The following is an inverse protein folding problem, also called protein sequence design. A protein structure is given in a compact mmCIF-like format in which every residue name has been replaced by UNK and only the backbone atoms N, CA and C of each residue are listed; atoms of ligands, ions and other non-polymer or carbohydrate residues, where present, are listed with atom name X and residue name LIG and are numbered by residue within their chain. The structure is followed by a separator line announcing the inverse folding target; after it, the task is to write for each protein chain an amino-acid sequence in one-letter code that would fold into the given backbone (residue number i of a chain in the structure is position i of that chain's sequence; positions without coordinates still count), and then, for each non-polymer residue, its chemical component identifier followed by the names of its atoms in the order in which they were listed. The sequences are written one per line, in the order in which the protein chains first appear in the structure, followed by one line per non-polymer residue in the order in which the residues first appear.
data_IF_818938394310
#
_entry.id   IF_818938394310
#
_cell.length_a   1.000
_cell.length_b   1.000
_cell.length_c   1.000
_cell.angle_alpha   90.00
_cell.angle_beta   90.00
_cell.angle_gamma   90.00
#
_symmetry.space_group_name_H-M   'P 1'
#
loop_
_entity.id
_entity.type
_entity.pdbx_description
1 polymer ?
#
# COMPACT_ATOMS: atom_id res chain seq x y z
N UNK A 1 -23.52 -7.73 -30.82
CA UNK A 1 -24.62 -6.16 -30.64
C UNK A 1 -23.45 -5.06 -30.58
N UNK A 2 -23.67 -3.98 -32.10
CA UNK A 2 -23.33 -2.88 -32.07
C UNK A 2 -23.71 -2.14 -31.37
N UNK A 3 -23.31 -1.06 -30.46
CA UNK A 3 -23.68 0.40 -29.90
C UNK A 3 -23.29 1.29 -30.93
N UNK A 4 -24.26 2.22 -31.21
CA UNK A 4 -23.76 2.82 -31.84
C UNK A 4 -24.82 4.18 -31.68
N UNK A 5 -24.13 5.18 -30.85
CA UNK A 5 -24.09 6.86 -30.26
C UNK A 5 -24.46 8.03 -30.95
N UNK A 6 -25.82 7.94 -31.28
CA UNK A 6 -26.44 9.28 -31.94
C UNK A 6 -26.47 10.41 -31.04
N UNK A 7 -25.55 11.37 -30.92
CA UNK A 7 -25.50 12.74 -30.71
C UNK A 7 -26.65 13.43 -31.49
N UNK A 8 -28.03 14.12 -31.10
CA UNK A 8 -28.53 14.53 -31.79
C UNK A 8 -28.91 16.06 -31.31
N UNK A 9 -28.25 17.09 -31.69
CA UNK A 9 -28.11 18.20 -31.43
C UNK A 9 -29.42 19.07 -32.04
N UNK A 10 -30.50 19.31 -31.71
CA UNK A 10 -31.44 20.26 -32.10
C UNK A 10 -31.97 21.34 -31.29
N UNK A 11 -31.56 22.38 -31.27
CA UNK A 11 -32.92 23.35 -31.73
C UNK A 11 -32.06 25.02 -32.49
N UNK A 12 -32.69 26.21 -33.27
CA UNK A 12 -32.67 27.10 -33.67
C UNK A 12 -33.23 27.78 -32.78
N UNK A 13 -32.26 29.37 -32.74
CA UNK A 13 -33.27 30.65 -32.70
C UNK A 13 -32.65 31.61 -32.19
N UNK A 14 -32.23 32.39 -33.09
CA UNK A 14 -32.76 33.39 -33.69
C UNK A 14 -32.03 34.74 -33.48
N UNK A 15 -31.33 35.70 -34.21
CA UNK A 15 -30.77 36.78 -33.64
C UNK A 15 -31.91 37.74 -33.14
N UNK A 16 -31.70 39.09 -32.19
CA UNK A 16 -32.37 40.42 -31.94
C UNK A 16 -31.22 41.08 -31.41
N UNK A 17 -31.17 41.84 -32.35
CA UNK A 17 -30.02 43.02 -31.74
C UNK A 17 -30.62 44.09 -30.94
N UNK A 18 -30.08 44.59 -29.47
CA UNK A 18 -30.10 45.83 -28.63
C UNK A 18 -29.10 45.61 -27.81
N UNK A 19 -28.35 46.88 -27.98
CA UNK A 19 -27.27 46.89 -26.62
C UNK A 19 -27.64 47.44 -25.19
N UNK A 20 -27.20 46.82 -24.24
CA UNK A 20 -26.86 48.14 -23.16
C UNK A 20 -26.26 47.29 -22.16
N UNK A 21 -25.22 47.11 -21.58
CA UNK A 21 -24.44 46.72 -20.42
C UNK A 21 -24.19 45.18 -19.39
N UNK A 22 -23.01 45.54 -19.17
CA UNK A 22 -22.35 44.41 -18.29
C UNK A 22 -22.92 43.66 -16.81
N UNK A 23 -24.07 42.64 -16.95
CA UNK A 23 -24.50 42.47 -15.86
C UNK A 23 -23.91 40.84 -15.85
N UNK A 24 -22.98 40.48 -15.17
CA UNK A 24 -21.77 38.85 -14.97
C UNK A 24 -22.82 38.38 -14.40
N UNK A 25 -24.01 37.84 -15.37
CA UNK A 25 -24.91 36.37 -14.84
C UNK A 25 -23.93 35.19 -15.24
N UNK A 26 -22.90 34.64 -14.05
CA UNK A 26 -22.65 33.10 -14.96
C UNK A 26 -24.18 32.07 -15.01
N UNK A 27 -24.00 31.81 -16.17
CA UNK A 27 -25.12 30.75 -16.95
C UNK A 27 -24.85 29.22 -15.76
N UNK A 28 -26.02 29.18 -15.03
CA UNK A 28 -25.97 27.76 -14.83
C UNK A 28 -26.42 26.65 -15.55
N UNK A 29 -25.26 26.18 -15.90
CA UNK A 29 -25.18 25.20 -17.18
C UNK A 29 -25.93 24.38 -15.97
N UNK A 30 -27.08 23.52 -16.26
CA UNK A 30 -27.79 23.01 -15.92
C UNK A 30 -28.21 21.53 -16.22
N UNK A 31 -26.84 20.81 -15.88
CA UNK A 31 -26.49 19.34 -16.10
C UNK A 31 -27.62 18.82 -15.84
N UNK A 32 -27.92 18.00 -16.96
CA UNK A 32 -29.34 16.87 -16.73
C UNK A 32 -28.59 15.78 -16.89
N UNK A 33 -28.57 15.13 -16.06
CA UNK A 33 -28.28 13.40 -15.74
C UNK A 33 -29.45 12.70 -16.06
N UNK A 34 -29.74 12.41 -17.29
CA UNK A 34 -30.89 10.88 -17.71
C UNK A 34 -30.05 9.82 -17.03
N UNK A 35 -30.42 9.08 -16.08
CA UNK A 35 -30.59 8.18 -15.52
C UNK A 35 -30.48 6.99 -16.90
N UNK A 36 -30.18 6.28 -17.41
CA UNK A 36 -30.77 5.23 -18.01
C UNK A 36 -31.45 4.23 -16.53
N UNK A 37 -32.84 3.93 -17.21
CA UNK A 37 -33.88 2.74 -16.33
C UNK A 37 -33.36 1.80 -16.09
N UNK A 38 -32.23 0.93 -15.44
CA UNK A 38 -32.13 -0.32 -15.00
C UNK A 38 -33.52 -1.11 -14.58
N UNK A 39 -34.05 -1.91 -15.36
CA UNK A 39 -35.39 -2.32 -15.06
C UNK A 39 -35.80 -3.65 -13.88
N UNK A 40 -34.70 -2.94 -12.63
CA UNK A 40 -34.35 -3.57 -11.60
C UNK A 40 -34.95 -2.89 -10.32
N UNK A 41 -35.92 -2.41 -10.44
CA UNK A 41 -36.66 -1.49 -9.55
C UNK A 41 -35.51 -0.77 -8.32
N UNK A 42 -34.75 -0.89 -8.72
CA UNK A 42 -34.17 -0.44 -7.73
C UNK A 42 -33.32 1.24 -7.88
N UNK A 43 -33.90 2.25 -6.99
CA UNK A 43 -33.41 3.55 -7.39
C UNK A 43 -32.27 4.07 -7.36
N UNK A 44 -31.10 4.56 -8.65
CA UNK A 44 -30.33 4.79 -8.18
C UNK A 44 -29.66 5.91 -7.29
N UNK A 45 -31.32 6.77 -6.89
CA UNK A 45 -31.26 7.69 -5.41
C UNK A 45 -30.51 7.11 -4.46
N UNK A 46 -30.85 5.92 -4.26
CA UNK A 46 -30.45 4.70 -3.12
C UNK A 46 -28.80 4.92 -2.47
N UNK A 47 -28.31 4.82 -3.84
CA UNK A 47 -26.58 5.13 -3.38
C UNK A 47 -25.98 6.20 -3.48
N UNK A 48 -26.94 7.26 -3.40
CA UNK A 48 -26.51 8.54 -2.86
C UNK A 48 -26.73 8.86 -1.46
N UNK A 49 -27.10 7.74 -0.75
CA UNK A 49 -27.79 8.33 0.65
C UNK A 49 -26.14 7.77 1.68
N UNK A 50 -25.39 6.84 0.84
CA UNK A 50 -24.02 6.57 1.32
C UNK A 50 -23.03 7.28 1.00
N UNK A 51 -23.05 8.12 0.07
CA UNK A 51 -21.88 8.70 -0.20
C UNK A 51 -21.19 10.18 0.46
N UNK A 52 -19.72 9.59 0.92
CA UNK A 52 -19.29 10.14 1.44
C UNK A 52 -19.00 11.51 1.11
N UNK A 53 -18.88 12.45 2.08
CA UNK A 53 -18.81 13.82 2.01
C UNK A 53 -17.23 14.12 1.00
N UNK A 54 -16.26 13.49 1.40
CA UNK A 54 -15.15 13.88 0.64
C UNK A 54 -15.02 13.45 -0.97
N UNK A 55 -16.02 12.11 -1.45
CA UNK A 55 -16.71 11.61 -2.31
C UNK A 55 -17.44 12.50 -3.10
N UNK A 56 -18.32 13.25 -2.91
CA UNK A 56 -19.09 14.25 -3.32
C UNK A 56 -18.20 15.22 -3.48
N UNK A 57 -16.84 15.73 -2.81
CA UNK A 57 -16.41 17.37 -3.15
C UNK A 57 -15.49 16.55 -4.10
N UNK A 58 -14.93 15.41 -4.06
CA UNK A 58 -13.94 14.79 -5.09
C UNK A 58 -14.74 14.87 -6.55
N UNK A 59 -15.93 14.30 -6.49
CA UNK A 59 -16.66 14.26 -7.81
C UNK A 59 -17.05 16.34 -7.78
N UNK A 60 -17.41 17.19 -7.41
CA UNK A 60 -17.58 18.29 -7.62
C UNK A 60 -16.14 18.70 -8.56
N UNK A 61 -15.09 18.68 -7.75
CA UNK A 61 -13.57 19.00 -7.92
C UNK A 61 -13.45 18.54 -9.24
N UNK A 62 -13.60 17.38 -9.68
CA UNK A 62 -12.95 16.28 -10.99
C UNK A 62 -14.10 17.22 -11.99
N UNK A 63 -15.28 17.82 -11.87
CA UNK A 63 -16.77 18.03 -12.66
C UNK A 63 -15.70 19.42 -13.22
N UNK A 64 -15.67 20.34 -12.15
CA UNK A 64 -15.08 21.55 -12.50
C UNK A 64 -13.31 21.46 -13.04
N UNK A 65 -12.60 20.66 -12.68
CA UNK A 65 -11.60 20.58 -13.38
C UNK A 65 -11.55 20.21 -15.20
N UNK A 66 -12.62 18.97 -15.24
CA UNK A 66 -13.05 19.09 -16.73
C UNK A 66 -13.74 19.67 -17.15
N UNK A 67 -14.61 20.62 -16.77
CA UNK A 67 -14.88 22.41 -17.23
C UNK A 67 -14.09 22.53 -17.93
N UNK A 68 -12.83 23.16 -16.92
CA UNK A 68 -11.86 23.95 -17.46
C UNK A 68 -11.08 23.69 -18.51
N UNK A 69 -10.76 22.32 -18.53
CA UNK A 69 -9.89 21.32 -19.62
C UNK A 69 -10.53 21.96 -21.02
N UNK A 70 -12.09 21.40 -21.01
CA UNK A 70 -12.37 22.37 -22.37
C UNK A 70 -12.36 23.42 -22.90
N UNK A 71 -11.92 24.15 -21.84
CA UNK A 71 -11.45 25.68 -22.45
C UNK A 71 -10.05 25.85 -22.53
N UNK A 72 -9.21 25.22 -21.87
CA UNK A 72 -7.51 25.31 -22.04
C UNK A 72 -6.76 24.32 -22.86
N UNK A 73 -7.42 23.44 -23.12
CA UNK A 73 -7.05 22.52 -24.24
C UNK A 73 -6.89 23.08 -25.79
N UNK A 74 -8.20 23.60 -25.99
CA UNK A 74 -7.89 24.12 -27.30
C UNK A 74 -7.27 25.33 -27.42
N UNK A 75 -6.95 26.43 -26.21
CA UNK A 75 -6.28 27.52 -26.06
C UNK A 75 -4.21 26.62 -26.26
N UNK A 76 -4.58 26.08 -25.98
CA UNK A 76 -2.69 25.43 -26.08
C UNK A 76 -2.05 24.94 -27.65
N UNK A 77 -3.32 24.72 -28.67
CA UNK A 77 -3.30 24.62 -29.59
C UNK A 77 -3.89 26.37 -30.84
N UNK A 78 -3.95 27.35 -30.03
CA UNK A 78 -4.47 28.56 -30.40
C UNK A 78 -3.41 29.48 -30.38
N UNK A 79 -4.24 31.06 -30.64
CA UNK A 79 -2.72 32.25 -30.89
C UNK A 79 -2.77 32.95 -29.39
N UNK A 80 -3.34 32.07 -28.88
CA UNK A 80 -3.24 33.03 -26.91
C UNK A 80 -2.42 32.16 -26.29
N UNK A 81 -1.30 33.29 -25.64
CA UNK A 81 -0.54 32.52 -24.68
C UNK A 81 -1.00 31.25 -23.25
N UNK A 82 -0.61 30.59 -23.84
CA UNK A 82 -1.29 29.00 -23.07
C UNK A 82 -0.75 28.95 -21.61
N UNK A 83 -1.70 28.30 -20.75
CA UNK A 83 -1.37 27.75 -19.45
C UNK A 83 -1.18 26.84 -18.79
N UNK A 84 0.19 26.63 -19.55
CA UNK A 84 0.21 24.90 -19.51
C UNK A 84 0.66 24.26 -17.75
N UNK A 85 0.98 25.28 -17.00
CA UNK A 85 0.60 24.54 -15.47
C UNK A 85 -0.69 24.00 -15.11
N UNK A 86 -1.59 25.30 -15.35
CA UNK A 86 -3.37 24.91 -15.20
C UNK A 86 -3.66 24.04 -15.64
N UNK A 87 -2.96 23.93 -17.00
CA UNK A 87 -4.20 22.97 -18.04
C UNK A 87 -3.26 21.35 -17.17
N UNK A 88 -1.95 20.88 -16.95
CA UNK A 88 -1.78 20.34 -16.65
C UNK A 88 -2.42 19.80 -15.09
N UNK A 89 -2.64 20.47 -14.11
CA UNK A 89 -3.01 20.56 -13.32
C UNK A 89 -4.62 19.75 -12.81
N UNK A 90 -5.20 20.54 -13.55
CA UNK A 90 -6.87 20.34 -14.39
C UNK A 90 -6.75 18.88 -14.70
N UNK A 91 -5.86 18.22 -15.97
CA UNK A 91 -5.76 17.42 -16.46
C UNK A 91 -5.55 16.82 -15.50
N UNK A 92 -4.45 16.34 -14.20
CA UNK A 92 -4.55 15.63 -12.87
C UNK A 92 -5.39 15.21 -12.37
N UNK A 93 -5.86 16.46 -11.82
CA UNK A 93 -7.16 15.99 -11.02
C UNK A 93 -8.15 15.51 -11.76
N UNK A 94 -8.55 15.83 -12.64
CA UNK A 94 -9.43 14.99 -13.35
C UNK A 94 -9.24 13.83 -13.68
N UNK A 95 -8.30 12.95 -14.08
CA UNK A 95 -7.83 12.16 -14.29
C UNK A 95 -7.93 10.90 -12.86
N UNK A 96 -7.43 11.56 -11.81
CA UNK A 96 -6.98 11.39 -10.62
C UNK A 96 -8.57 10.82 -9.74
N UNK A 97 -9.80 12.32 -10.11
CA UNK A 97 -10.85 12.19 -9.77
C UNK A 97 -11.38 11.53 -10.05
N UNK A 98 -11.43 11.50 -11.60
CA UNK A 98 -12.41 9.99 -12.90
C UNK A 98 -11.97 8.69 -12.07
N UNK A 99 -10.80 8.20 -11.97
CA UNK A 99 -10.49 7.45 -11.65
C UNK A 99 -11.06 6.61 -9.94
N UNK A 100 -10.74 7.60 -9.15
CA UNK A 100 -10.80 7.30 -7.87
C UNK A 100 -12.85 7.01 -7.93
N UNK A 101 -13.60 8.19 -8.46
CA UNK A 101 -14.94 8.38 -8.50
C UNK A 101 -15.60 6.11 -9.36
N UNK A 102 -14.80 6.23 -10.37
CA UNK A 102 -15.13 5.09 -11.28
C UNK A 102 -14.52 3.68 -10.31
N UNK A 103 -13.62 3.62 -9.41
CA UNK A 103 -13.10 2.83 -8.64
C UNK A 103 -13.95 2.75 -7.06
N UNK A 104 -14.32 3.71 -6.94
CA UNK A 104 -15.59 3.56 -5.89
C UNK A 104 -17.14 3.77 -6.44
N UNK A 105 -17.32 3.39 -7.43
CA UNK A 105 -18.49 3.03 -8.09
C UNK A 105 -18.75 1.43 -8.67
N UNK A 106 -17.23 0.68 -8.86
CA UNK A 106 -17.00 -0.37 -8.84
C UNK A 106 -17.13 -0.77 -10.49
N UNK A 107 -16.79 0.68 -10.91
CA UNK A 107 -17.00 0.14 -12.80
C UNK A 107 -15.78 0.22 -13.47
N UNK A 108 -14.45 0.41 -12.31
CA UNK A 108 -13.49 -0.50 -12.64
C UNK A 108 -12.99 -0.67 -11.40
N UNK A 109 -11.81 -1.76 -11.89
CA UNK A 109 -10.97 -2.25 -10.91
C UNK A 109 -10.45 -1.63 -9.97
N UNK A 110 -10.25 -1.64 -8.93
CA UNK A 110 -8.87 -0.72 -7.92
C UNK A 110 -7.78 -0.46 -8.22
N UNK A 111 -6.77 0.35 -8.67
CA UNK A 111 -5.50 0.07 -9.31
C UNK A 111 -4.69 -0.35 -8.15
N UNK A 112 -5.04 -1.58 -7.96
CA UNK A 112 -4.29 -2.48 -6.57
C UNK A 112 -2.92 -2.37 -6.78
N UNK A 113 -1.91 -1.26 -6.67
CA UNK A 113 -0.77 -1.57 -6.45
C UNK A 113 0.08 -2.68 -6.39
N UNK A 114 -0.75 -3.36 -5.31
CA UNK A 114 -0.14 -4.79 -4.81
C UNK A 114 -0.75 -5.60 -5.43
N UNK A 115 -1.92 -5.97 -6.77
CA UNK A 115 -2.18 -7.08 -7.38
C UNK A 115 -1.37 -7.91 -7.67
N UNK A 116 -0.55 -7.95 -7.77
CA UNK A 116 0.74 -8.55 -8.55
C UNK A 116 1.63 -9.37 -7.59
N UNK A 117 1.34 -9.38 -6.31
CA UNK A 117 1.64 -10.11 -5.39
C UNK A 117 0.38 -11.43 -4.99
N UNK A 118 -0.47 -11.16 -6.07
CA UNK A 118 -0.92 -12.63 -6.10
C UNK A 118 -0.24 -14.28 -6.45
N UNK A 119 0.62 -14.52 -5.63
CA UNK A 119 1.01 -15.93 -5.60
C UNK A 119 0.00 -17.17 -5.14
N UNK A 120 -0.61 -16.93 -5.62
CA UNK A 120 -1.74 -18.34 -5.61
C UNK A 120 -2.80 -18.80 -4.77
N UNK A 121 -3.26 -17.62 -3.60
CA UNK A 121 -4.05 -17.87 -3.16
C UNK A 121 -5.06 -16.58 -2.81
N UNK A 122 -6.29 -16.34 -3.30
CA UNK A 122 -7.17 -15.63 -3.07
C UNK A 122 -6.96 -14.96 -1.48
N UNK A 123 -6.72 -13.53 -1.06
CA UNK A 123 -6.00 -13.35 0.54
C UNK A 123 -4.67 -13.63 0.82
N UNK A 124 -3.82 -13.36 -0.03
CA UNK A 124 -2.16 -13.70 -0.07
C UNK A 124 -2.29 -12.21 1.55
N UNK A 125 -1.31 -12.81 2.48
CA UNK A 125 -0.84 -11.84 3.75
C UNK A 125 -0.39 -10.92 2.96
N UNK A 126 0.53 -10.81 1.85
CA UNK A 126 1.16 -9.77 1.06
C UNK A 126 0.37 -8.47 0.65
N UNK A 127 -0.71 -9.04 -0.35
CA UNK A 127 -1.35 -7.93 -0.96
C UNK A 127 -2.17 -7.83 0.89
N UNK A 128 -2.95 -8.43 1.54
CA UNK A 128 -3.39 -7.36 2.81
C UNK A 128 -2.44 -6.22 3.84
N UNK A 129 -1.19 -7.17 3.87
CA UNK A 129 -0.27 -5.78 3.66
C UNK A 129 -0.14 -4.63 3.11
N UNK A 130 -0.11 -4.78 2.33
CA UNK A 130 0.21 -4.05 1.02
C UNK A 130 -1.35 -2.84 0.79
N UNK A 131 -2.61 -3.32 1.19
CA UNK A 131 -4.02 -2.39 1.12
C UNK A 131 -3.56 -1.94 2.87
N UNK A 132 -2.92 -2.16 3.52
CA UNK A 132 -2.56 -1.60 5.24
C UNK A 132 -2.19 -0.48 4.37
N UNK A 133 -0.63 -0.40 3.91
CA UNK A 133 0.69 0.14 4.10
C UNK A 133 0.17 1.91 2.44
N UNK A 134 -1.17 1.03 2.12
CA UNK A 134 -2.12 2.13 1.14
C UNK A 134 -2.80 3.03 1.63
N UNK A 135 -3.35 2.19 2.95
CA UNK A 135 -4.19 3.36 3.77
C UNK A 135 -2.96 3.92 5.23
N UNK A 136 -1.82 3.83 5.09
CA UNK A 136 -1.15 4.19 6.07
C UNK A 136 -1.29 3.67 7.70
N UNK A 137 -1.87 2.62 7.90
CA UNK A 137 -2.21 1.66 8.72
C UNK A 137 -0.92 0.71 9.37
N UNK A 138 -0.73 0.30 10.56
CA UNK A 138 -0.10 -0.13 11.33
C UNK A 138 -0.70 -1.24 12.02
N UNK A 139 -1.62 -2.28 11.88
CA UNK A 139 -1.69 -3.43 12.15
C UNK A 139 -1.39 -4.12 13.10
N UNK A 140 -2.23 -4.30 14.50
CA UNK A 140 -2.05 -5.30 15.71
C UNK A 140 -2.62 -6.44 15.45
N UNK A 141 -3.59 -6.90 14.32
CA UNK A 141 -4.15 -8.23 13.72
C UNK A 141 -4.66 -7.98 12.34
N UNK A 142 -4.47 -9.34 11.33
CA UNK A 142 -4.90 -9.49 10.23
C UNK A 142 -6.26 -9.50 10.19
N UNK A 143 -7.08 -9.21 8.78
CA UNK A 143 -7.85 -9.23 8.11
C UNK A 143 -9.04 -10.98 9.25
N UNK A 144 -8.23 -11.75 8.98
CA UNK A 144 -8.29 -13.23 9.86
C UNK A 144 -8.14 -12.71 11.27
N UNK A 145 -7.88 -11.83 11.75
CA UNK A 145 -8.13 -11.58 13.72
C UNK A 145 -6.78 -12.75 14.61
N UNK A 146 -5.38 -12.95 13.48
CA UNK A 146 -4.36 -13.27 14.00
C UNK A 146 -3.48 -11.83 14.16
N UNK A 147 -2.81 -12.31 15.13
CA UNK A 147 -1.99 -10.75 15.85
C UNK A 147 -0.50 -10.67 14.35
N UNK A 148 -0.18 -9.77 14.44
CA UNK A 148 0.49 -8.84 13.68
C UNK A 148 1.77 -8.48 14.08
N UNK A 149 3.31 -9.11 13.82
CA UNK A 149 4.09 -9.00 14.12
C UNK A 149 5.04 -8.43 13.04
N UNK A 150 6.09 -7.70 13.40
CA UNK A 150 7.80 -7.15 12.13
C UNK A 150 8.45 -7.29 12.76
N UNK A 151 9.56 -7.76 11.97
CA UNK A 151 10.97 -8.01 12.55
C UNK A 151 11.97 -7.82 10.89
N UNK A 152 13.24 -7.03 11.57
CA UNK A 152 14.33 -7.38 10.59
C UNK A 152 15.42 -8.31 11.11
N UNK A 153 16.12 -8.95 10.20
CA UNK A 153 17.34 -10.28 10.43
C UNK A 153 18.10 -10.09 9.54
N UNK A 154 18.31 -8.76 8.45
CA UNK A 154 19.28 -8.74 7.85
C UNK A 154 18.29 -9.31 6.63
N UNK A 155 18.97 -10.00 5.39
CA UNK A 155 18.35 -10.49 4.03
C UNK A 155 17.00 -11.05 4.40
N UNK A 156 15.79 -10.59 4.36
CA UNK A 156 14.50 -10.78 4.33
C UNK A 156 14.29 -12.09 3.91
N UNK A 157 15.11 -13.25 3.23
CA UNK A 157 14.66 -14.07 2.73
C UNK A 157 14.96 -15.19 3.11
N UNK A 158 15.93 -15.27 4.16
CA UNK A 158 16.69 -16.51 4.90
C UNK A 158 15.59 -16.24 6.26
N UNK A 159 15.92 -14.74 6.77
CA UNK A 159 14.46 -14.43 7.81
C UNK A 159 12.99 -15.07 7.61
N UNK A 160 12.51 -14.64 6.28
CA UNK A 160 11.42 -15.29 5.77
C UNK A 160 10.90 -16.56 5.90
N UNK A 161 12.34 -17.59 5.63
CA UNK A 161 11.80 -19.20 5.70
C UNK A 161 12.23 -19.39 7.47
N UNK A 162 12.89 -18.69 8.36
CA UNK A 162 13.02 -19.34 9.53
C UNK A 162 11.68 -18.91 10.36
N UNK A 163 11.09 -17.93 10.05
CA UNK A 163 9.45 -18.06 10.38
C UNK A 163 8.46 -18.69 9.74
N UNK A 164 8.55 -19.17 8.26
CA UNK A 164 7.83 -19.82 8.01
C UNK A 164 7.87 -21.47 8.75
N UNK A 165 8.90 -21.99 9.06
CA UNK A 165 8.90 -22.75 9.65
C UNK A 165 8.14 -23.33 11.10
N UNK A 166 8.17 -22.34 12.04
CA UNK A 166 7.45 -22.02 13.27
C UNK A 166 6.11 -22.20 12.96
N UNK A 167 5.27 -23.82 13.96
CA UNK A 167 4.05 -24.10 14.54
C UNK A 167 3.71 -22.54 14.49
N UNK A 168 2.50 -21.94 14.73
CA UNK A 168 1.30 -21.20 14.86
C UNK A 168 1.97 -19.88 14.07
N UNK A 169 2.72 -19.61 13.22
CA UNK A 169 3.18 -18.59 12.05
C UNK A 169 2.21 -19.42 11.21
N UNK A 170 1.37 -18.38 10.32
CA UNK A 170 -0.07 -18.53 9.78
C UNK A 170 0.74 -17.78 8.05
N UNK A 171 0.92 -16.90 8.01
CA UNK A 171 1.56 -16.15 7.21
C UNK A 171 2.94 -15.23 7.28
N UNK A 172 3.69 -15.33 6.05
CA UNK A 172 4.21 -13.96 6.11
C UNK A 172 4.33 -13.12 4.93
N UNK A 173 5.18 -12.37 4.81
CA UNK A 173 5.34 -11.51 3.94
C UNK A 173 6.65 -10.57 4.05
N UNK A 174 7.37 -10.51 3.02
CA UNK A 174 8.77 -9.69 3.16
C UNK A 174 8.23 -8.12 2.35
N UNK A 175 9.20 -7.41 3.22
CA UNK A 175 8.78 -5.73 2.50
C UNK A 175 9.84 -4.96 3.75
N UNK A 176 9.61 -3.50 3.37
CA UNK A 176 10.18 -2.59 4.07
C UNK A 176 9.46 -1.98 4.74
N UNK A 177 10.29 -1.44 6.27
CA UNK A 177 9.83 -0.78 7.00
C UNK A 177 11.26 0.81 7.80
N UNK A 178 10.13 0.99 8.45
CA UNK A 178 10.97 2.08 9.73
C UNK A 178 12.06 3.01 8.58
N UNK A 179 11.82 3.43 7.58
CA UNK A 179 12.24 4.60 6.13
C UNK A 179 11.28 5.11 5.84
N UNK A 180 11.34 6.36 5.13
CA UNK A 180 10.75 7.42 5.16
C UNK A 180 10.03 7.75 3.58
N UNK A 181 10.44 6.40 2.71
CA UNK A 181 9.86 6.45 1.34
C UNK A 181 8.82 6.15 1.10
N UNK A 182 7.55 6.51 1.05
CA UNK A 182 6.43 5.46 0.35
C UNK A 182 6.77 5.04 -0.69
N UNK A 183 6.05 4.22 -0.84
CA UNK A 183 5.60 2.45 -2.12
C UNK A 183 7.33 2.78 -2.20
N UNK A 184 7.96 2.18 -1.78
CA UNK A 184 9.49 2.07 -2.36
C UNK A 184 9.96 0.62 -2.79
N UNK A 185 10.40 0.71 -3.98
CA UNK A 185 11.34 -0.39 -4.98
C UNK A 185 12.38 -1.02 -4.21
N UNK A 186 12.89 -2.16 -4.52
CA UNK A 186 13.85 -2.74 -3.48
C UNK A 186 15.12 -1.62 -4.15
N UNK A 187 15.55 -1.65 -5.72
CA UNK A 187 16.63 -0.35 -5.92
C UNK A 187 16.73 0.86 -5.29
N UNK A 188 15.76 1.39 -5.17
CA UNK A 188 15.45 2.45 -3.98
C UNK A 188 16.11 2.05 -2.13
N UNK A 189 16.23 1.18 -2.47
CA UNK A 189 16.46 0.07 -0.76
C UNK A 189 17.71 -0.02 -0.63
N UNK A 190 18.43 -0.42 -1.75
CA UNK A 190 19.35 -0.66 -2.11
C UNK A 190 20.16 0.35 -2.36
N UNK A 191 19.63 1.63 -2.53
CA UNK A 191 20.62 2.60 -2.91
C UNK A 191 20.50 3.57 -1.37
N UNK A 192 20.11 2.97 -0.08
CA UNK A 192 20.65 3.37 0.96
C UNK A 192 20.08 4.66 1.11
N UNK A 193 19.55 5.22 0.92
CA UNK A 193 18.69 6.00 0.95
C UNK A 193 17.59 6.67 1.17
N UNK A 194 16.54 5.15 1.39
CA UNK A 194 15.32 5.39 1.60
C UNK A 194 15.24 5.50 2.87
N UNK A 195 15.71 5.36 4.09
CA UNK A 195 16.35 4.58 5.51
C UNK A 195 15.83 3.19 5.55
N UNK A 196 14.84 2.86 4.83
CA UNK A 196 14.26 1.51 4.89
C UNK A 196 15.47 0.47 5.69
N UNK A 197 14.46 -0.76 6.15
CA UNK A 197 15.07 -1.88 6.27
C UNK A 197 14.19 -3.06 5.62
N UNK A 198 14.98 -3.59 5.17
CA UNK A 198 14.53 -5.34 4.83
C UNK A 198 13.88 -5.73 6.14
N UNK A 199 12.82 -6.18 6.02
CA UNK A 199 11.76 -7.14 7.02
C UNK A 199 10.86 -8.28 7.07
N UNK A 200 10.60 -8.29 7.37
CA UNK A 200 8.95 -9.03 7.64
C UNK A 200 7.64 -8.64 8.10
N UNK A 201 6.69 -9.10 8.31
CA UNK A 201 5.99 -8.83 9.01
C UNK A 201 4.90 -10.41 8.74
N UNK A 202 4.67 -10.83 9.82
CA UNK A 202 3.80 -11.70 9.71
C UNK A 202 2.74 -12.11 10.51
N UNK A 203 1.79 -12.94 10.05
CA UNK A 203 1.04 -13.57 10.91
C UNK A 203 0.66 -14.62 11.79
N UNK A 204 0.13 -14.72 12.98
CA UNK A 204 0.82 -15.66 13.90
C UNK A 204 -0.60 -15.89 14.95
N UNK A 205 -0.88 -17.09 15.14
CA UNK A 205 -1.76 -17.32 16.30
C UNK A 205 -1.04 -17.29 17.58
N UNK A 206 -1.48 -16.82 18.47
CA UNK A 206 -1.48 -16.82 20.28
C UNK A 206 -1.31 -17.66 21.07
N UNK A 207 -2.29 -18.47 20.44
CA UNK A 207 -3.15 -19.88 20.80
C UNK A 207 -1.94 -21.39 20.73
N UNK A 208 -0.99 -20.57 19.61
CA UNK A 208 0.02 -21.92 19.60
C UNK A 208 1.35 -21.58 19.84
N UNK A 209 1.58 -20.54 19.20
CA UNK A 209 2.99 -19.41 19.24
C UNK A 209 2.93 -18.27 20.21
N UNK A 210 3.92 -17.97 21.59
CA UNK A 210 3.94 -16.31 21.78
C UNK A 210 4.61 -15.89 21.33
N UNK A 211 4.70 -14.45 21.40
CA UNK A 211 5.33 -13.00 20.84
C UNK A 211 6.80 -13.16 21.12
N UNK A 212 7.27 -13.80 22.70
CA UNK A 212 8.55 -13.78 23.09
C UNK A 212 9.32 -15.00 22.60
N UNK A 213 8.46 -16.04 21.86
CA UNK A 213 9.04 -17.25 21.38
C UNK A 213 9.82 -16.74 19.71
N UNK A 214 8.77 -15.94 19.03
CA UNK A 214 9.46 -15.16 18.19
C UNK A 214 10.23 -14.14 18.09
N UNK A 215 10.61 -13.64 19.36
CA UNK A 215 11.68 -12.81 19.52
C UNK A 215 12.96 -13.31 20.19
N UNK A 216 12.85 -14.39 20.22
CA UNK A 216 14.27 -15.29 21.02
C UNK A 216 14.06 -15.63 19.80
N UNK A 217 13.24 -16.67 18.97
CA UNK A 217 14.18 -16.93 17.50
C UNK A 217 14.48 -16.15 16.54
N UNK A 218 14.20 -15.02 16.54
CA UNK A 218 15.14 -13.87 15.66
C UNK A 218 16.23 -14.05 16.05
N UNK A 219 16.56 -13.39 17.49
CA UNK A 219 17.77 -13.11 18.39
C UNK A 219 18.88 -14.24 18.29
N UNK A 220 17.87 -16.05 18.10
CA UNK A 220 18.82 -16.92 18.14
C UNK A 220 19.19 -17.07 16.11
N UNK A 221 18.45 -16.88 15.45
CA UNK A 221 18.82 -16.60 14.25
C UNK A 221 19.90 -15.71 13.63
N UNK A 222 20.07 -14.85 14.12
CA UNK A 222 21.00 -13.45 14.29
C UNK A 222 22.21 -14.21 14.98
N UNK A 223 22.52 -14.87 15.66
CA UNK A 223 23.48 -15.44 16.79
C UNK A 223 24.25 -14.15 17.45
N UNK A 224 25.98 -13.63 16.86
CA UNK A 224 26.58 -13.42 17.06
C UNK A 224 26.31 -11.81 16.33
N UNK A 225 25.44 -11.92 15.30
CA UNK A 225 25.40 -10.65 14.41
C UNK A 225 24.42 -9.81 15.39
N UNK A 226 23.69 -9.70 16.47
CA UNK A 226 23.20 -9.03 17.29
C UNK A 226 23.84 -7.90 18.00
N UNK A 227 25.37 -8.20 17.54
CA UNK A 227 26.53 -7.15 18.05
C UNK A 227 26.79 -6.24 17.12
N UNK A 228 26.69 -6.67 16.09
CA UNK A 228 27.26 -5.69 14.81
C UNK A 228 26.04 -4.78 14.00
N UNK A 229 26.47 -4.00 13.82
CA UNK A 229 25.49 -2.68 13.46
C UNK A 229 25.57 -2.65 12.04
N UNK A 230 24.22 -2.77 11.41
CA UNK A 230 24.15 -2.12 9.67
C UNK A 230 24.54 -3.74 9.26
N UNK A 231 24.52 -4.99 9.85
CA UNK A 231 25.16 -6.03 9.12
C UNK A 231 24.26 -7.43 9.62
N UNK A 232 24.56 -8.30 8.56
CA UNK A 232 24.31 -9.41 9.35
C UNK A 232 24.54 -10.46 8.41
N UNK A 233 25.46 -11.56 8.39
CA UNK A 233 26.25 -12.23 7.83
C UNK A 233 27.36 -11.42 6.80
N UNK A 234 27.25 -11.77 5.81
CA UNK A 234 27.89 -11.14 4.65
C UNK A 234 27.63 -9.44 4.30
N UNK A 235 25.92 -9.28 4.64
CA UNK A 235 25.24 -8.27 3.77
C UNK A 235 25.63 -6.87 4.88
N UNK A 236 26.08 -5.73 4.43
CA UNK A 236 26.38 -4.94 4.74
C UNK A 236 25.27 -3.52 4.45
N UNK A 237 24.89 -2.89 5.24
CA UNK A 237 24.15 -1.70 5.22
C UNK A 237 22.63 -1.34 5.96
N UNK A 238 22.52 -0.52 6.23
CA UNK A 238 21.30 0.48 7.00
C UNK A 238 20.07 -0.49 6.06
N UNK A 239 20.26 -0.97 5.13
CA UNK A 239 19.46 -1.71 5.37
C UNK A 239 18.94 -3.14 5.35
N UNK A 240 20.17 -3.96 6.14
CA UNK A 240 20.15 -5.12 6.61
C UNK A 240 20.02 -4.84 8.14
N UNK A 241 20.16 -3.90 8.92
CA UNK A 241 19.57 -3.62 10.61
C UNK A 241 19.21 -4.55 11.23
N UNK A 242 19.15 -4.89 11.67
CA UNK A 242 18.50 -6.05 12.89
C UNK A 242 17.43 -5.27 13.90
N UNK A 243 16.34 -5.72 14.25
CA UNK A 243 15.10 -5.01 14.89
C UNK A 243 13.96 -5.71 14.94
N UNK A 244 13.29 -5.61 15.85
CA UNK A 244 12.33 -6.20 16.38
C UNK A 244 11.19 -4.98 16.39
N UNK A 245 10.11 -4.65 15.78
CA UNK A 245 8.86 -3.60 15.69
C UNK A 245 7.85 -4.03 16.64
N UNK A 246 7.11 -3.90 17.51
CA UNK A 246 6.48 -4.08 18.48
C UNK A 246 5.00 -3.22 17.87
N UNK A 247 4.14 -4.00 17.92
CA UNK A 247 2.70 -3.43 16.94
C UNK A 247 2.06 -2.78 18.28
N UNK A 248 1.93 -3.38 19.60
CA UNK A 248 1.29 -3.38 20.90
C UNK A 248 1.95 -2.99 21.93
N UNK A 249 1.90 -2.34 23.37
CA UNK A 249 2.63 -2.20 24.37
C UNK A 249 3.46 -3.20 24.88
N UNK A 250 2.30 -4.44 25.06
CA UNK A 250 2.64 -5.43 25.48
C UNK A 250 3.66 -6.43 24.56
N UNK A 251 3.70 -6.56 23.38
CA UNK A 251 5.00 -6.43 22.44
C UNK A 251 6.12 -5.87 22.72
N UNK A 252 5.88 -4.68 22.94
CA UNK A 252 7.07 -3.74 23.23
C UNK A 252 7.89 -4.46 25.07
N UNK A 253 6.90 -4.59 25.64
CA UNK A 253 7.58 -5.30 26.90
C UNK A 253 8.05 -6.69 26.54
N UNK A 254 7.57 -7.46 26.06
CA UNK A 254 8.08 -8.98 25.46
C UNK A 254 9.41 -8.57 24.85
N UNK A 255 9.54 -7.93 23.76
CA UNK A 255 10.76 -7.27 23.07
C UNK A 255 12.01 -6.91 24.07
N UNK A 256 11.66 -6.14 24.63
CA UNK A 256 12.62 -5.11 25.75
C UNK A 256 12.89 -6.82 27.00
N UNK A 257 11.98 -7.62 27.43
CA UNK A 257 12.50 -9.05 27.85
C UNK A 257 13.08 -10.20 26.81
N UNK A 258 13.08 -9.87 25.81
CA UNK A 258 13.83 -10.81 24.94
C UNK A 258 15.33 -10.43 24.94
N UNK A 259 15.59 -9.11 24.35
CA UNK A 259 16.56 -8.58 24.40
C UNK A 259 17.32 -8.44 25.70
N UNK A 260 17.13 -8.28 26.97
CA UNK A 260 17.55 -8.36 28.41
C UNK A 260 17.80 -9.97 28.49
N UNK A 261 17.09 -10.83 28.02
CA UNK A 261 17.64 -12.52 28.04
C UNK A 261 18.81 -12.70 27.46
N UNK A 262 18.32 -11.70 25.58
CA UNK A 262 19.88 -12.60 24.96
C UNK A 262 21.13 -11.39 25.33
N UNK A 263 21.30 -10.29 25.76
CA UNK A 263 21.94 -9.51 26.03
C UNK A 263 23.11 -10.22 27.30
N UNK A 264 22.46 -11.18 28.49
CA UNK A 264 22.73 -11.90 29.61
C UNK A 264 23.92 -12.95 28.86
N UNK A 265 23.56 -13.32 27.60
CA UNK A 265 24.75 -14.42 26.87
C UNK A 265 25.59 -13.79 26.48
N UNK A 266 25.47 -12.59 25.49
CA UNK A 266 26.91 -11.80 25.05
C UNK A 266 27.86 -11.15 25.54
N UNK A 267 28.70 -11.07 25.16
CA UNK A 267 30.17 -10.68 25.95
C UNK A 267 30.49 -9.10 25.51
N UNK A 268 29.49 -8.88 24.11
CA UNK A 268 29.25 -6.73 24.04
C UNK A 268 27.61 -7.12 24.01
N UNK A 269 27.44 -5.46 23.35
CA UNK A 269 26.22 -5.35 23.82
C UNK A 269 25.19 -5.43 22.50
N UNK A 270 24.38 -5.78 22.56
CA UNK A 270 23.19 -6.78 21.62
C UNK A 270 22.53 -5.01 21.39
N UNK A 271 22.68 -4.79 19.87
CA UNK A 271 22.54 -3.92 18.82
C UNK A 271 20.61 -3.92 18.31
N UNK A 272 20.54 -4.72 18.68
CA UNK A 272 18.81 -4.71 18.07
C UNK A 272 18.20 -3.87 18.66
N UNK A 273 17.82 -3.32 17.85
CA UNK A 273 16.83 -1.96 17.74
C UNK A 273 15.04 -2.45 18.30
N UNK A 274 14.60 -1.59 19.53
CA UNK A 274 13.54 -2.31 19.60
C UNK A 274 12.65 -0.62 19.50
N UNK A 275 11.80 -0.39 18.35
CA UNK A 275 11.45 0.63 18.06
C UNK A 275 9.42 0.47 17.74
N UNK A 276 8.90 0.91 17.87
CA UNK A 276 7.18 0.87 17.48
C UNK A 276 7.17 0.67 15.94
N UNK A 277 6.82 -0.30 15.54
CA UNK A 277 6.19 -0.41 14.00
C UNK A 277 5.43 0.54 13.25
N UNK A 278 5.96 0.76 11.94
CA UNK A 278 6.02 1.59 11.21
C UNK A 278 5.18 0.80 9.89
N UNK A 279 4.41 1.78 9.28
CA UNK A 279 3.65 1.31 8.04
C UNK A 279 5.18 0.50 7.30
N UNK A 280 4.37 -0.63 6.60
CA UNK A 280 5.34 -2.10 6.05
C UNK A 280 4.77 -2.22 4.91
N UNK A 281 5.95 -1.98 3.80
CA UNK A 281 5.84 -1.79 2.51
C UNK A 281 5.77 -3.12 1.56
N UNK A 282 4.94 -4.06 1.70
CA UNK A 282 5.33 -5.22 0.91
C UNK A 282 6.12 -5.38 -0.61
N UNK A 283 7.42 -6.23 -0.42
CA UNK A 283 8.17 -5.58 -1.60
C UNK A 283 8.03 -6.42 -2.82
N UNK A 284 8.30 -6.74 -3.79
CA UNK A 284 7.30 -7.44 -5.01
C UNK A 284 7.96 -8.79 -4.65
N UNK A 285 6.60 -9.33 -5.68
CA UNK A 285 6.53 -10.69 -5.78
C UNK A 285 8.02 -11.42 -5.96
N UNK A 286 8.88 -11.12 -6.47
CA UNK A 286 10.00 -12.47 -7.02
C UNK A 286 10.33 -12.50 -5.44
N UNK A 287 10.08 -11.48 -4.34
CA UNK A 287 11.19 -11.58 -2.84
C UNK A 287 10.33 -12.61 -2.43
N UNK A 288 8.84 -12.74 -2.44
CA UNK A 288 8.21 -12.90 -1.21
C UNK A 288 8.56 -14.66 -1.40
N UNK A 289 8.60 -15.60 -0.45
CA UNK A 289 9.20 -16.73 -0.69
C UNK A 289 10.24 -17.04 -1.37
N UNK A 290 10.95 -16.71 -1.08
CA UNK A 290 11.90 -16.63 -2.30
C UNK A 290 12.34 -17.68 -1.97
N UNK A 291 13.06 -18.29 -1.28
CA UNK A 291 13.91 -19.64 -0.87
C UNK A 291 13.26 -20.93 -0.57
N UNK A 292 12.13 -20.77 -0.47
CA UNK A 292 10.96 -21.47 -0.64
C UNK A 292 10.84 -22.09 -2.18
N UNK A 293 10.49 -20.85 -2.93
CA UNK A 293 10.64 -20.98 -4.36
C UNK A 293 11.35 -21.68 -5.22
N UNK A 294 12.77 -21.31 -4.27
CA UNK A 294 14.24 -22.07 -4.76
C UNK A 294 14.60 -23.44 -4.17
N UNK A 295 13.48 -24.27 -3.40
CA UNK A 295 13.59 -25.72 -3.17
C UNK A 295 14.03 -25.64 -1.85
N UNK A 296 14.10 -24.75 -0.86
CA UNK A 296 14.30 -25.25 0.56
C UNK A 296 13.09 -25.15 1.04
N UNK A 297 12.82 -26.33 1.77
CA UNK A 297 11.24 -26.48 2.54
C UNK A 297 11.08 -24.95 3.02
N UNK A 298 9.81 -25.39 3.21
CA UNK A 298 9.16 -24.52 4.38
C UNK A 298 8.27 -24.63 5.42
N UNK A 299 8.40 -26.32 5.12
CA UNK A 299 7.63 -27.50 6.26
C UNK A 299 7.50 -26.90 7.85
N UNK A 300 6.82 -26.69 8.24
CA UNK A 300 7.00 -26.97 9.93
C UNK A 300 7.33 -27.55 10.39
N UNK A 301 8.86 -26.99 11.74
CA UNK A 301 9.42 -27.49 12.49
C UNK A 301 10.88 -27.93 11.44
N UNK A 302 11.08 -27.84 9.91
CA UNK A 302 11.83 -28.45 9.20
C UNK A 302 13.49 -27.86 9.79
N UNK A 303 14.25 -28.58 10.47
CA UNK A 303 15.41 -28.54 10.63
C UNK A 303 16.55 -28.64 9.81
N UNK A 304 16.48 -28.19 8.51
CA UNK A 304 17.14 -28.44 7.62
C UNK A 304 18.16 -27.27 7.43
N UNK A 305 19.58 -26.92 7.59
CA UNK A 305 19.88 -25.55 7.79
C UNK A 305 19.51 -24.93 6.87
N UNK A 306 18.94 -23.34 6.95
CA UNK A 306 18.53 -22.47 6.17
C UNK A 306 20.34 -22.20 5.37
N UNK A 307 19.90 -21.99 3.89
CA UNK A 307 20.92 -21.28 2.95
C UNK A 307 20.81 -19.82 2.43
N UNK A 308 21.43 -19.16 2.78
CA UNK A 308 20.80 -17.60 2.65
C UNK A 308 20.36 -17.11 1.31
N UNK A 309 21.07 -17.47 0.23
CA UNK A 309 20.64 -17.59 -1.25
C UNK A 309 20.56 -18.33 -2.53
N UNK A 310 20.20 -19.87 -1.62
CA UNK A 310 19.38 -20.67 -2.86
C UNK A 310 20.35 -22.10 -2.04
#
# INVERSE_FOLDING_TARGET
MRFMFLASVASAAAFSLQPLRPCMVLPRATVAVRMADDGDGKSPLAALKSFPLASALLALVTVDCGIRLTSSVPALVGAAPPNYLGTALDAGFFLFGTKTLLEQAGIIGKSEYYSDLEGGEVNSFAREAGEFALRGEVPSLSNAGFEVATFAGGCFWGTELHFQRIPGVIATCVGYTQGNVEKPSYEQVCGGLTGHTEGIQLAFDPAVVRYDDLCDKLLAVLGTDVMEVNRVGNDRGTQYRHGIYPHTDAQAEAAGAAIARCQATKSAKVVTEVKPATVFWPAEGYHQRYLQKGGQSAEKECIVPVRCYG
#
